data_IF_112225344594
#
_entry.id   IF_112225344594
#
_cell.length_a   1.000
_cell.length_b   1.000
_cell.length_c   1.000
_cell.angle_alpha   90.00
_cell.angle_beta   90.00
_cell.angle_gamma   90.00
#
_symmetry.space_group_name_H-M   'P 1'
#
loop_
_entity.id
_entity.type
_entity.pdbx_description
1 polymer ?
#
# COMPACT_ATOMS: atom_id res chain seq x y z
N UNK A 1 5.16 14.03 -9.26
CA UNK A 1 6.27 13.54 -9.96
C UNK A 1 7.51 13.15 -9.64
N UNK A 2 8.28 14.17 -8.58
CA UNK A 2 9.66 14.35 -8.53
C UNK A 2 9.71 12.93 -7.25
N UNK A 3 8.58 12.65 -6.04
CA UNK A 3 9.13 12.20 -4.99
C UNK A 3 8.90 10.72 -5.77
N UNK A 4 8.32 10.27 -6.49
CA UNK A 4 8.28 8.87 -7.01
C UNK A 4 9.72 8.79 -8.04
N UNK A 5 10.05 9.69 -9.22
CA UNK A 5 11.22 9.67 -9.90
C UNK A 5 12.04 9.22 -8.55
N UNK A 6 12.43 9.95 -7.82
CA UNK A 6 13.60 9.96 -6.40
C UNK A 6 13.52 8.71 -5.83
N UNK A 7 12.16 7.89 -5.38
CA UNK A 7 11.85 7.08 -5.03
C UNK A 7 11.85 5.01 -5.40
N UNK A 8 11.34 5.29 -6.80
CA UNK A 8 11.29 4.31 -7.27
C UNK A 8 12.25 3.48 -7.62
N UNK A 9 13.94 3.72 -7.49
CA UNK A 9 15.06 2.86 -7.44
C UNK A 9 14.89 2.20 -6.30
N UNK A 10 14.76 2.69 -5.05
CA UNK A 10 14.72 1.95 -3.96
C UNK A 10 13.77 1.13 -3.51
N UNK A 11 12.89 1.35 -4.64
CA UNK A 11 11.28 0.24 -4.19
C UNK A 11 12.13 -0.80 -5.21
N UNK A 12 12.73 -0.74 -6.09
CA UNK A 12 12.84 -2.00 -7.07
C UNK A 12 13.77 -2.73 -6.57
N UNK A 13 15.06 -2.13 -6.02
CA UNK A 13 15.80 -2.96 -4.77
C UNK A 13 15.27 -3.32 -3.76
N UNK A 14 14.19 -2.98 -3.34
CA UNK A 14 13.45 -3.78 -2.13
C UNK A 14 12.61 -4.97 -2.56
N UNK A 15 12.15 -4.55 -3.59
CA UNK A 15 11.17 -5.73 -4.33
C UNK A 15 12.27 -7.32 -4.68
N UNK A 16 13.19 -6.49 -5.28
CA UNK A 16 14.30 -7.73 -5.82
C UNK A 16 14.74 -8.34 -4.41
N UNK A 17 15.21 -7.40 -3.48
CA UNK A 17 15.88 -8.18 -1.93
C UNK A 17 14.80 -9.37 -1.51
N UNK A 18 13.33 -9.00 -1.61
CA UNK A 18 12.44 -9.44 -0.91
C UNK A 18 12.14 -11.21 -1.65
N UNK A 19 13.14 -11.70 -2.47
CA UNK A 19 12.90 -12.68 -3.58
C UNK A 19 14.10 -13.40 -3.05
N UNK A 20 14.85 -12.78 -2.63
CA UNK A 20 16.37 -12.96 -2.74
C UNK A 20 17.32 -13.48 -1.57
N UNK A 21 18.89 -14.07 -1.54
CA UNK A 21 19.21 -14.41 0.03
C UNK A 21 20.59 -13.71 -0.10
N UNK A 22 21.14 -12.78 0.75
CA UNK A 22 22.09 -12.27 1.55
C UNK A 22 23.23 -13.46 1.89
N UNK A 23 23.85 -13.54 1.10
CA UNK A 23 25.52 -14.24 1.58
C UNK A 23 26.49 -13.47 2.26
N UNK A 24 26.81 -13.50 3.35
CA UNK A 24 27.71 -12.55 3.75
C UNK A 24 28.75 -13.06 4.87
N UNK A 25 29.85 -12.92 4.80
CA UNK A 25 30.86 -13.94 5.88
C UNK A 25 30.88 -12.92 6.78
N UNK A 26 31.03 -13.33 8.30
CA UNK A 26 31.12 -12.94 9.49
C UNK A 26 31.71 -13.58 10.46
N UNK A 27 33.11 -13.13 10.84
CA UNK A 27 34.02 -13.81 12.15
C UNK A 27 34.58 -15.20 10.80
N UNK A 28 34.76 -15.14 9.64
CA UNK A 28 35.42 -16.62 9.24
C UNK A 28 33.95 -17.55 8.18
N UNK A 29 32.88 -16.89 8.90
CA UNK A 29 31.65 -18.14 8.35
C UNK A 29 31.01 -17.29 7.57
N UNK A 30 30.63 -17.80 6.73
CA UNK A 30 29.44 -17.69 5.50
C UNK A 30 28.10 -17.78 6.20
N UNK A 31 27.36 -16.91 6.22
CA UNK A 31 25.75 -16.87 6.74
C UNK A 31 25.02 -16.39 5.53
N UNK A 32 23.09 -17.12 5.71
CA UNK A 32 23.02 -16.53 4.79
C UNK A 32 21.43 -15.91 5.27
N UNK A 33 21.41 -14.90 4.39
CA UNK A 33 20.19 -13.81 5.48
C UNK A 33 18.81 -13.92 4.49
N UNK A 34 17.48 -13.21 4.99
CA UNK A 34 16.62 -12.86 4.30
C UNK A 34 15.81 -11.96 4.74
N UNK A 35 15.19 -11.09 3.98
CA UNK A 35 14.38 -9.69 4.62
C UNK A 35 13.65 -9.61 4.55
N UNK A 36 12.71 -9.26 5.82
CA UNK A 36 10.99 -8.78 5.94
C UNK A 36 11.37 -7.44 5.60
N UNK A 37 10.79 -6.36 4.79
CA UNK A 37 10.67 -4.98 5.05
C UNK A 37 8.71 -4.70 5.20
N UNK A 38 8.97 -3.89 6.66
CA UNK A 38 7.60 -3.28 7.23
C UNK A 38 7.67 -2.01 7.07
N UNK A 39 7.08 -1.74 5.81
CA UNK A 39 6.81 -0.11 5.84
C UNK A 39 5.38 0.17 6.75
N UNK A 40 5.66 0.33 8.02
CA UNK A 40 5.16 1.04 8.93
C UNK A 40 5.01 2.82 9.57
N UNK A 41 6.39 3.16 9.07
CA UNK A 41 6.66 4.60 9.61
C UNK A 41 6.20 5.71 8.85
N UNK A 42 4.97 5.41 8.39
CA UNK A 42 4.52 6.69 7.23
C UNK A 42 3.39 7.21 8.06
N UNK A 43 3.03 8.57 8.46
CA UNK A 43 1.78 9.55 8.44
C UNK A 43 0.46 8.91 7.76
N UNK A 44 -0.73 9.32 7.56
CA UNK A 44 -1.76 8.84 7.27
C UNK A 44 -2.02 9.50 6.26
N UNK A 45 -1.48 10.84 5.97
CA UNK A 45 -1.00 11.55 4.33
C UNK A 45 -0.17 10.75 3.71
N UNK A 46 0.88 10.80 3.67
CA UNK A 46 1.66 10.02 3.13
C UNK A 46 1.08 8.40 2.97
N UNK A 47 0.43 7.95 3.70
CA UNK A 47 -0.25 6.48 3.50
C UNK A 47 -1.32 7.00 2.03
N UNK A 48 -2.21 7.48 2.03
CA UNK A 48 -2.73 7.78 1.60
C UNK A 48 -2.43 8.37 0.03
N UNK A 49 -1.06 9.19 -0.47
CA UNK A 49 -0.42 9.47 -1.57
C UNK A 49 0.02 8.20 -1.99
N UNK A 50 1.10 7.51 -1.38
CA UNK A 50 1.35 6.17 -2.06
C UNK A 50 0.84 5.05 -1.90
N UNK A 51 -0.37 4.78 -1.66
CA UNK A 51 -1.08 3.89 -1.74
C UNK A 51 -1.92 4.25 -2.64
N UNK A 52 -2.46 5.21 -3.46
CA UNK A 52 -3.11 5.72 -4.56
C UNK A 52 -4.78 6.00 -3.90
N UNK A 53 -4.86 6.43 -2.63
CA UNK A 53 -6.25 6.80 -2.19
C UNK A 53 -6.55 7.89 -1.98
N UNK A 54 -7.76 8.79 -2.06
CA UNK A 54 -7.97 10.00 -1.43
C UNK A 54 -7.46 10.49 -0.56
N UNK A 55 -7.63 11.76 -0.54
CA UNK A 55 -6.88 12.36 0.64
C UNK A 55 -8.47 12.52 1.87
N UNK A 56 -7.29 12.88 2.90
CA UNK A 56 -8.18 12.58 4.28
C UNK A 56 -9.79 13.57 4.31
N UNK A 57 -9.72 14.11 3.62
CA UNK A 57 -11.08 14.61 3.67
C UNK A 57 -11.95 13.68 2.98
N UNK A 58 -11.59 12.35 2.56
CA UNK A 58 -12.43 11.88 1.61
C UNK A 58 -13.86 11.06 2.23
N UNK A 59 -14.72 10.67 1.97
CA UNK A 59 -15.41 9.55 2.53
C UNK A 59 -15.38 8.16 2.96
N UNK A 60 -14.67 7.77 1.92
CA UNK A 60 -13.80 6.92 2.37
C UNK A 60 -12.17 7.26 3.49
N UNK A 61 -13.09 7.03 5.26
CA UNK A 61 -12.01 7.67 5.80
C UNK A 61 -10.90 6.95 6.79
N UNK A 62 -10.49 5.49 6.08
CA UNK A 62 -10.16 4.33 6.65
C UNK A 62 -9.05 3.73 5.47
N UNK A 63 -7.42 3.65 6.06
CA UNK A 63 -7.24 3.16 5.23
C UNK A 63 -6.57 1.79 4.91
N UNK A 64 -7.28 0.81 6.01
CA UNK A 64 -7.35 -0.41 6.53
C UNK A 64 -8.53 -1.30 5.97
N UNK A 65 -9.68 -0.65 5.92
CA UNK A 65 -10.87 -0.88 5.22
C UNK A 65 -12.11 0.23 4.53
N UNK A 66 -12.76 -0.20 3.87
CA UNK A 66 -14.18 0.17 3.17
C UNK A 66 -14.58 0.96 3.41
N UNK A 67 -14.74 1.25 5.52
CA UNK A 67 -15.84 1.71 5.47
C UNK A 67 -16.11 3.44 5.52
N UNK A 68 -17.54 3.68 4.80
CA UNK A 68 -16.99 5.33 4.97
C UNK A 68 -17.83 6.17 5.78
N UNK A 69 -17.44 7.47 6.05
CA UNK A 69 -17.38 8.03 7.15
C UNK A 69 -18.92 7.83 7.61
N UNK A 70 -20.07 7.91 7.24
CA UNK A 70 -21.25 7.70 7.91
C UNK A 70 -21.74 6.22 8.15
N UNK A 71 -20.92 4.98 7.68
CA UNK A 71 -21.04 3.72 7.78
C UNK A 71 -20.11 3.65 9.19
N UNK A 72 -19.20 4.22 9.76
CA UNK A 72 -18.42 4.24 10.40
C UNK A 72 -18.80 4.88 11.94
N UNK A 73 -19.82 5.94 11.62
CA UNK A 73 -20.65 6.77 12.82
C UNK A 73 -21.45 5.94 13.04
N UNK A 74 -22.18 5.16 12.55
CA UNK A 74 -23.24 4.08 13.27
C UNK A 74 -22.58 2.75 13.72
N UNK A 75 -21.68 2.27 12.85
CA UNK A 75 -21.05 1.50 13.23
C UNK A 75 -19.55 1.40 13.97
N UNK A 76 -19.20 1.70 15.13
CA UNK A 76 -17.85 2.07 15.83
C UNK A 76 -17.38 1.20 15.64
N UNK A 77 -17.49 -0.29 15.86
CA UNK A 77 -16.51 -1.30 16.48
C UNK A 77 -16.06 -2.76 15.79
N UNK A 78 -17.16 -2.82 14.62
CA UNK A 78 -17.39 -3.89 13.70
C UNK A 78 -16.66 -3.37 12.47
N UNK A 79 -15.41 -3.70 12.25
CA UNK A 79 -14.67 -3.64 11.28
C UNK A 79 -13.50 -4.69 11.21
N UNK A 80 -12.85 -4.94 9.93
CA UNK A 80 -12.37 -5.58 9.66
C UNK A 80 -11.13 -5.01 8.42
N UNK A 81 -9.97 -5.62 8.72
CA UNK A 81 -8.87 -5.23 7.76
C UNK A 81 -8.91 -5.77 6.16
N UNK A 82 -9.43 -5.20 5.19
CA UNK A 82 -9.86 -5.63 4.07
C UNK A 82 -8.84 -5.10 2.69
N UNK A 83 -8.21 -4.03 3.22
CA UNK A 83 -7.63 -3.20 2.11
C UNK A 83 -5.86 -3.82 1.93
N UNK A 84 -5.46 -3.80 1.00
CA UNK A 84 -4.25 -4.08 0.87
C UNK A 84 -3.40 -3.94 -0.13
N UNK A 85 -1.97 -3.50 -0.31
CA UNK A 85 -1.06 -3.42 -1.61
C UNK A 85 -2.01 -3.87 -3.06
N UNK A 86 -1.91 -4.89 -2.96
CA UNK A 86 -1.78 -6.00 -4.09
C UNK A 86 -3.37 -5.29 -4.48
N UNK A 87 -4.49 -5.45 -3.73
CA UNK A 87 -6.06 -4.95 -3.36
C UNK A 87 -5.84 -3.70 -4.70
N UNK A 88 -5.58 -2.68 -3.80
CA UNK A 88 -5.15 -1.43 -4.29
C UNK A 88 -5.28 -0.69 -5.81
N UNK A 89 -3.63 -1.87 -6.08
CA UNK A 89 -3.07 -2.31 -7.86
C UNK A 89 -4.49 -2.39 -8.25
N UNK A 90 -5.23 -3.21 -8.21
CA UNK A 90 -6.15 -3.92 -8.80
C UNK A 90 -7.23 -3.15 -8.89
N UNK A 91 -8.07 -1.99 -7.73
CA UNK A 91 -8.96 -1.25 -7.72
C UNK A 91 -8.59 -0.27 -8.51
N UNK A 92 -7.42 0.25 -8.88
CA UNK A 92 -6.98 1.06 -9.82
C UNK A 92 -6.88 0.49 -11.16
N UNK A 93 -6.75 -0.71 -11.26
CA UNK A 93 -6.85 -1.28 -13.03
C UNK A 93 -8.45 -1.15 -13.73
N UNK A 94 -9.25 -1.31 -12.67
CA UNK A 94 -10.71 -0.82 -12.79
C UNK A 94 -11.13 0.08 -13.06
N UNK A 95 -11.09 1.05 -12.19
CA UNK A 95 -11.30 2.36 -11.91
C UNK A 95 -10.31 2.90 -13.56
N UNK A 96 -9.57 2.46 -13.60
CA UNK A 96 -8.64 3.15 -15.15
C UNK A 96 -9.59 2.67 -16.54
N UNK A 97 -10.00 1.61 -16.27
CA UNK A 97 -10.27 0.89 -17.70
C UNK A 97 -11.60 0.84 -17.75
N UNK A 98 -13.14 1.24 -16.56
CA UNK A 98 -14.16 1.00 -16.35
C UNK A 98 -14.40 0.13 -17.29
N UNK A 99 -14.08 -1.37 -16.76
CA UNK A 99 -14.56 -2.34 -17.71
C UNK A 99 -16.05 -2.77 -17.76
N UNK A 100 -16.89 -2.16 -16.78
CA UNK A 100 -18.49 -1.42 -16.53
C UNK A 100 -18.93 -1.06 -16.77
N UNK A 101 -18.68 0.31 -17.82
CA UNK A 101 -19.03 1.48 -18.50
C UNK A 101 -19.97 1.95 -17.43
N UNK A 102 -19.46 2.31 -16.47
CA UNK A 102 -20.19 2.76 -15.27
C UNK A 102 -20.32 4.40 -14.66
N UNK A 103 -20.43 5.30 -14.43
CA UNK A 103 -20.47 6.75 -14.40
C UNK A 103 -19.35 6.68 -13.30
N UNK A 104 -18.91 8.60 -13.45
CA UNK A 104 -17.90 8.61 -12.41
C UNK A 104 -18.39 8.30 -11.01
N UNK A 105 -19.34 8.44 -10.55
CA UNK A 105 -19.72 8.22 -9.06
C UNK A 105 -20.63 6.71 -8.70
N UNK A 106 -20.20 5.94 -9.29
CA UNK A 106 -20.50 4.42 -9.45
C UNK A 106 -19.74 3.49 -10.07
#
# INVERSE_FOLDING_TARGET
ETLTAILSPLIAEREAMKTSQLKLEMGGIQRTFQFIFRGTGYDEKLVREVEGLEASGSVYICTLCDATRLEASQNLVFHSITRSHSENLQRYEVWRSNPYHESVEE
#
